data_IF_247168718979
#
_entry.id   IF_247168718979
#
_cell.length_a   1.000
_cell.length_b   1.000
_cell.length_c   1.000
_cell.angle_alpha   90.00
_cell.angle_beta   90.00
_cell.angle_gamma   90.00
#
_symmetry.space_group_name_H-M   'P 1'
#
loop_
_entity.id
_entity.type
_entity.pdbx_description
1 polymer ?
#
# COMPACT_ATOMS: atom_id res chain seq x y z
N UNK A 1 35.69 18.74 -23.79
CA UNK A 1 35.19 16.71 -23.53
C UNK A 1 34.65 17.01 -21.92
N UNK A 2 33.77 17.98 -21.79
CA UNK A 2 33.50 17.95 -19.96
C UNK A 2 33.06 16.58 -19.64
N UNK A 3 32.67 15.44 -19.16
CA UNK A 3 32.58 14.27 -18.62
C UNK A 3 31.29 14.95 -17.20
N UNK A 4 30.26 14.86 -17.76
CA UNK A 4 29.35 14.99 -16.32
C UNK A 4 29.19 13.67 -15.95
N UNK A 5 29.77 13.63 -14.57
CA UNK A 5 29.51 12.84 -13.83
C UNK A 5 28.33 13.15 -12.56
N UNK A 6 27.33 12.02 -13.24
CA UNK A 6 26.23 12.07 -12.41
C UNK A 6 26.88 11.17 -11.19
N UNK A 7 26.62 12.03 -10.48
CA UNK A 7 26.79 11.59 -8.93
C UNK A 7 25.48 11.63 -8.49
N UNK A 8 25.25 10.10 -8.20
CA UNK A 8 23.82 9.50 -7.63
C UNK A 8 24.16 9.98 -6.21
N UNK A 9 23.40 10.80 -5.56
CA UNK A 9 22.94 11.52 -3.95
C UNK A 9 22.29 10.14 -3.62
N UNK A 10 23.05 9.29 -3.46
CA UNK A 10 21.81 8.01 -2.16
C UNK A 10 21.95 8.97 -1.05
N UNK A 11 20.42 9.80 -1.02
CA UNK A 11 19.75 10.47 0.02
C UNK A 11 19.00 9.88 0.51
N UNK A 12 18.97 9.13 1.83
CA UNK A 12 18.35 8.87 2.71
C UNK A 12 16.83 8.98 2.48
N UNK A 13 15.96 8.59 2.50
CA UNK A 13 14.41 8.75 2.36
C UNK A 13 14.02 8.32 3.72
N UNK A 14 13.40 8.97 4.94
CA UNK A 14 13.28 8.80 6.01
C UNK A 14 11.79 9.15 5.65
N UNK A 15 10.79 10.15 5.00
CA UNK A 15 10.03 9.75 4.67
C UNK A 15 8.94 9.98 3.09
N UNK A 16 7.95 9.12 3.26
CA UNK A 16 7.40 9.19 1.97
C UNK A 16 6.03 9.00 2.11
N UNK A 17 5.30 9.93 1.07
CA UNK A 17 4.21 10.23 0.75
C UNK A 17 3.31 9.47 -0.14
N UNK A 18 2.81 7.88 0.14
CA UNK A 18 2.39 7.55 -1.07
C UNK A 18 0.49 7.49 -1.10
N UNK A 19 0.14 7.09 -2.25
CA UNK A 19 -1.65 6.82 -2.38
C UNK A 19 -1.85 5.39 -2.66
N UNK A 20 -2.32 4.70 -1.81
CA UNK A 20 -2.61 3.45 -1.73
C UNK A 20 -4.19 3.19 -2.15
N UNK A 21 -4.64 2.47 -3.44
CA UNK A 21 -5.69 1.84 -3.23
C UNK A 21 -6.39 0.68 -3.34
N UNK A 22 -6.97 0.19 -2.72
CA UNK A 22 -8.11 -1.22 -2.45
C UNK A 22 -8.29 -2.00 -4.08
N UNK A 23 -8.28 -3.02 -4.07
CA UNK A 23 -9.29 -3.35 -5.36
C UNK A 23 -10.81 -3.08 -5.03
N UNK A 24 -11.14 -3.03 -5.93
CA UNK A 24 -12.80 -2.64 -6.11
C UNK A 24 -13.38 -4.53 -6.13
N UNK A 25 -14.12 -4.72 -5.39
CA UNK A 25 -15.02 -5.82 -5.81
C UNK A 25 -15.58 -6.14 -7.43
N UNK A 26 -15.90 -7.26 -7.80
CA UNK A 26 -16.26 -7.74 -8.89
C UNK A 26 -17.76 -7.51 -9.34
N UNK A 27 -18.25 -6.83 -9.69
CA UNK A 27 -20.24 -6.99 -9.76
C UNK A 27 -20.61 -8.32 -10.31
N UNK A 28 -21.60 -8.79 -9.71
CA UNK A 28 -22.32 -10.09 -9.77
C UNK A 28 -23.15 -9.73 -11.37
N UNK A 29 -23.29 -10.98 -11.48
CA UNK A 29 -24.14 -11.46 -12.95
C UNK A 29 -25.16 -11.13 -12.83
N UNK A 30 -25.87 -10.75 -14.14
CA UNK A 30 -27.55 -11.10 -14.52
C UNK A 30 -27.42 -12.33 -15.24
N UNK A 31 -27.78 -13.42 -15.66
CA UNK A 31 -28.07 -14.56 -16.48
C UNK A 31 -28.80 -15.49 -16.20
N UNK A 32 -29.62 -15.95 -16.85
CA UNK A 32 -30.64 -17.10 -16.98
C UNK A 32 -30.03 -18.20 -17.67
N UNK A 33 -30.68 -19.72 -17.38
CA UNK A 33 -29.74 -21.08 -17.83
C UNK A 33 -31.05 -21.15 -18.93
N UNK A 34 -30.48 -21.10 -20.19
CA UNK A 34 -31.18 -21.78 -21.41
C UNK A 34 -30.39 -23.15 -22.06
N UNK A 35 -31.35 -23.53 -21.98
CA UNK A 35 -30.57 -25.11 -22.35
C UNK A 35 -31.72 -25.58 -23.73
N UNK A 36 -31.62 -26.53 -24.67
CA UNK A 36 -32.54 -27.23 -25.57
C UNK A 36 -33.35 -27.61 -24.86
N UNK A 37 -34.18 -28.46 -24.15
CA UNK A 37 -35.33 -28.40 -23.93
C UNK A 37 -35.89 -27.50 -22.54
N UNK A 38 -35.08 -26.66 -22.57
CA UNK A 38 -35.08 -25.76 -21.14
C UNK A 38 -35.37 -24.84 -21.01
N UNK A 39 -36.23 -23.75 -21.90
CA UNK A 39 -36.63 -22.17 -22.42
C UNK A 39 -36.64 -21.20 -21.04
N UNK A 40 -36.99 -21.35 -20.69
CA UNK A 40 -37.67 -21.09 -19.37
C UNK A 40 -36.28 -21.54 -17.99
N UNK A 41 -35.26 -21.62 -18.61
CA UNK A 41 -34.38 -21.84 -16.92
C UNK A 41 -34.43 -20.56 -15.64
N UNK A 42 -34.43 -20.85 -14.37
CA UNK A 42 -33.98 -20.30 -13.56
C UNK A 42 -32.39 -18.93 -13.44
N UNK A 43 -32.41 -18.06 -13.01
CA UNK A 43 -31.10 -17.30 -12.55
C UNK A 43 -30.27 -18.31 -12.22
N UNK A 44 -29.54 -18.04 -13.16
CA UNK A 44 -27.91 -18.50 -12.66
C UNK A 44 -26.44 -17.59 -13.08
N UNK A 45 -26.84 -15.94 -12.65
CA UNK A 45 -25.65 -15.73 -12.75
C UNK A 45 -24.97 -15.42 -11.27
N UNK A 46 -23.58 -16.24 -11.65
CA UNK A 46 -22.57 -16.15 -10.43
C UNK A 46 -22.32 -14.43 -9.68
N UNK A 47 -21.34 -14.94 -8.59
CA UNK A 47 -21.15 -13.97 -7.65
C UNK A 47 -19.98 -12.83 -8.35
N UNK A 48 -19.44 -11.52 -8.05
CA UNK A 48 -18.32 -11.12 -8.03
C UNK A 48 -17.01 -11.63 -7.34
N UNK A 49 -15.95 -11.44 -7.89
CA UNK A 49 -14.71 -11.62 -7.16
C UNK A 49 -14.70 -10.68 -6.25
N UNK A 50 -13.92 -11.00 -5.26
CA UNK A 50 -13.24 -9.86 -3.86
C UNK A 50 -12.44 -9.58 -4.67
N UNK A 51 -11.59 -8.04 -4.48
CA UNK A 51 -10.75 -6.95 -4.78
C UNK A 51 -9.60 -7.23 -3.47
N UNK A 52 -8.30 -7.47 -4.54
CA UNK A 52 -7.37 -7.57 -3.82
C UNK A 52 -7.15 -6.02 -2.66
N UNK A 53 -6.22 -6.92 -1.62
CA UNK A 53 -5.95 -6.29 -0.30
C UNK A 53 -4.76 -5.81 -0.17
N UNK A 54 -4.77 -4.34 0.36
CA UNK A 54 -3.25 -4.07 0.54
C UNK A 54 -2.37 -4.40 1.79
N UNK A 55 -1.33 -5.07 1.41
CA UNK A 55 -0.61 -5.17 2.19
C UNK A 55 0.77 -4.86 2.58
N UNK A 56 1.17 -4.58 4.00
CA UNK A 56 2.80 -3.82 4.12
C UNK A 56 3.59 -5.32 5.16
N UNK A 57 4.62 -5.39 4.20
CA UNK A 57 5.52 -6.46 4.46
C UNK A 57 6.61 -6.04 5.04
N UNK A 58 7.40 -6.50 6.34
CA UNK A 58 8.95 -6.29 6.26
C UNK A 58 9.65 -6.77 5.42
N UNK A 59 10.63 -6.43 4.91
CA UNK A 59 11.49 -6.84 4.11
C UNK A 59 12.95 -6.28 4.48
N UNK A 60 13.94 -7.24 5.40
CA UNK A 60 15.15 -7.11 6.03
C UNK A 60 16.26 -6.43 5.00
N UNK A 61 16.08 -6.80 4.06
CA UNK A 61 16.76 -6.58 3.06
C UNK A 61 16.76 -4.43 2.32
N UNK A 62 15.79 -4.40 2.55
CA UNK A 62 15.41 -2.95 2.49
C UNK A 62 15.90 -1.98 3.49
N UNK A 63 16.69 -0.92 3.40
CA UNK A 63 17.28 0.04 4.53
C UNK A 63 16.41 1.40 4.29
N UNK A 64 16.13 1.91 3.21
CA UNK A 64 15.32 3.21 2.67
C UNK A 64 13.99 2.84 2.14
N UNK A 65 13.34 4.11 2.14
CA UNK A 65 12.35 4.45 1.28
C UNK A 65 12.36 5.26 0.32
N UNK A 66 13.39 4.72 -0.55
CA UNK A 66 13.38 5.57 -1.75
C UNK A 66 12.49 5.28 -2.96
N UNK A 67 12.04 3.72 -2.79
CA UNK A 67 11.53 3.58 -4.24
C UNK A 67 10.08 4.34 -3.95
N UNK A 68 9.42 4.29 -2.71
CA UNK A 68 8.28 5.18 -2.71
C UNK A 68 8.33 6.66 -3.03
N UNK A 69 9.77 7.39 -3.31
CA UNK A 69 9.39 8.55 -3.65
C UNK A 69 9.65 8.49 -5.03
N UNK A 70 10.00 8.11 -5.44
CA UNK A 70 9.62 7.71 -6.92
C UNK A 70 8.06 7.43 -7.55
N UNK A 71 7.43 6.43 -6.99
CA UNK A 71 6.37 5.90 -7.54
C UNK A 71 5.96 6.23 -6.18
N UNK A 72 4.82 7.03 -6.29
CA UNK A 72 3.48 7.53 -5.43
C UNK A 72 2.20 7.08 -5.52
N UNK A 73 1.36 6.50 -6.25
CA UNK A 73 0.70 5.57 -6.82
C UNK A 73 0.15 4.03 -6.52
N UNK A 74 -0.01 3.70 -5.83
CA UNK A 74 -0.04 1.96 -5.70
C UNK A 74 -1.66 1.25 -5.60
N UNK A 75 -1.99 0.56 -6.51
CA UNK A 75 -3.72 0.13 -6.33
C UNK A 75 -3.42 -1.11 -6.70
N UNK A 76 -4.19 -1.80 -5.86
CA UNK A 76 -4.85 -3.48 -5.82
C UNK A 76 -5.54 -3.81 -6.76
N UNK A 77 -5.11 -5.18 -7.33
CA UNK A 77 -6.17 -5.16 -8.40
C UNK A 77 -7.27 -5.80 -8.15
N UNK A 78 -8.73 -5.42 -9.27
CA UNK A 78 -9.98 -5.63 -8.85
C UNK A 78 -10.57 -6.94 -8.91
N UNK A 79 -11.35 -7.57 -8.38
CA UNK A 79 -12.42 -8.31 -8.51
C UNK A 79 -12.71 -8.29 -9.65
N UNK A 80 -12.73 -9.60 -10.85
CA UNK A 80 -13.53 -9.57 -12.00
C UNK A 80 -14.98 -9.78 -11.67
N UNK A 81 -16.08 -9.14 -12.78
CA UNK A 81 -17.80 -9.27 -12.67
C UNK A 81 -17.67 -11.21 -12.36
N UNK A 82 -18.97 -11.50 -12.11
CA UNK A 82 -19.30 -13.27 -12.02
C UNK A 82 -19.42 -13.24 -13.32
N UNK A 83 -19.76 -14.96 -13.92
CA UNK A 83 -20.01 -14.90 -15.01
C UNK A 83 -21.36 -15.97 -14.93
N UNK A 84 -22.05 -16.39 -16.24
CA UNK A 84 -22.90 -17.08 -16.18
C UNK A 84 -23.31 -18.57 -15.82
N UNK A 85 -23.58 -19.63 -15.96
CA UNK A 85 -23.39 -21.22 -15.06
C UNK A 85 -23.28 -20.86 -14.30
N UNK A 86 -23.59 -20.02 -12.76
CA UNK A 86 -22.86 -20.11 -11.46
C UNK A 86 -21.62 -19.54 -11.16
N UNK A 87 -20.67 -18.86 -12.53
CA UNK A 87 -19.39 -19.16 -12.56
C UNK A 87 -19.29 -17.89 -11.23
N UNK A 88 -18.60 -17.63 -10.11
CA UNK A 88 -17.52 -16.75 -9.57
C UNK A 88 -16.69 -16.15 -10.59
N UNK A 89 -16.46 -14.70 -10.26
CA UNK A 89 -15.67 -14.24 -10.75
C UNK A 89 -14.15 -14.32 -10.04
N UNK A 90 -13.19 -13.96 -10.89
CA UNK A 90 -11.90 -14.44 -10.50
C UNK A 90 -11.86 -13.26 -8.87
N UNK A 91 -10.89 -13.66 -7.91
CA UNK A 91 -10.76 -12.62 -6.87
C UNK A 91 -9.31 -11.87 -7.33
N UNK A 92 -9.44 -10.35 -7.44
CA UNK A 92 -7.96 -9.87 -7.44
C UNK A 92 -6.58 -10.24 -6.89
N UNK A 93 -5.59 -9.52 -7.30
CA UNK A 93 -4.39 -10.10 -6.19
C UNK A 93 -4.31 -9.16 -5.35
N UNK A 94 -3.52 -9.37 -4.41
CA UNK A 94 -3.16 -8.62 -3.23
C UNK A 94 -2.20 -7.89 -3.43
N UNK A 95 -2.05 -6.28 -3.22
CA UNK A 95 -1.09 -5.97 -3.24
C UNK A 95 -0.13 -5.70 -2.10
N UNK A 96 0.92 -6.39 -2.30
CA UNK A 96 2.37 -6.19 -1.09
C UNK A 96 2.82 -5.36 -1.40
N UNK A 97 3.48 -4.26 -0.19
CA UNK A 97 4.44 -3.39 0.10
C UNK A 97 5.55 -3.56 0.88
N UNK A 98 6.36 -3.82 0.42
CA UNK A 98 7.46 -4.03 0.97
C UNK A 98 8.28 -2.72 1.69
N UNK A 99 8.16 -2.78 2.80
CA UNK A 99 9.14 -1.64 4.14
C UNK A 99 10.12 -2.47 4.81
N UNK A 100 11.48 -1.17 5.06
CA UNK A 100 11.81 -1.48 6.10
C UNK A 100 11.58 -1.77 7.62
N UNK A 101 12.00 -2.85 8.34
CA UNK A 101 12.11 -2.58 9.23
C UNK A 101 12.03 -1.13 10.44
N UNK A 102 11.21 -0.82 11.59
CA UNK A 102 10.51 0.31 11.94
C UNK A 102 10.15 1.52 11.09
N UNK A 103 9.34 0.85 10.21
CA UNK A 103 8.36 1.86 9.64
C UNK A 103 7.41 2.49 10.30
N UNK A 104 6.93 3.44 10.25
CA UNK A 104 5.42 4.05 11.11
C UNK A 104 4.93 4.40 9.77
N UNK A 105 3.56 3.88 9.87
CA UNK A 105 2.40 3.70 8.34
C UNK A 105 1.38 5.47 9.03
N UNK A 106 1.37 6.10 8.57
CA UNK A 106 0.52 7.27 9.50
C UNK A 106 -0.78 7.49 8.32
N UNK A 107 -1.69 8.12 8.50
CA UNK A 107 -2.28 8.95 7.76
C UNK A 107 -2.30 9.85 7.07
N UNK A 108 -2.33 10.27 5.81
CA UNK A 108 -1.53 12.18 5.63
C UNK A 108 -2.40 13.05 6.15
N UNK A 109 -3.54 12.36 6.46
CA UNK A 109 -4.99 13.73 7.01
C UNK A 109 -5.26 14.02 8.09
N UNK A 110 -4.85 12.51 8.79
CA UNK A 110 -5.31 12.74 10.19
C UNK A 110 -3.97 12.95 11.17
N UNK A 111 -3.11 12.51 10.64
CA UNK A 111 -1.34 12.27 11.16
C UNK A 111 -1.72 11.07 11.99
N UNK A 112 -2.37 10.39 12.00
CA UNK A 112 -2.66 9.12 13.01
C UNK A 112 -1.81 8.43 12.45
N UNK A 113 -1.48 7.22 13.23
CA UNK A 113 0.02 5.90 13.36
C UNK A 113 -1.56 5.04 12.70
N UNK A 114 -1.19 4.64 11.97
CA UNK A 114 -1.91 3.13 11.30
C UNK A 114 -1.81 1.84 11.57
N UNK A 115 -0.04 1.92 11.25
CA UNK A 115 0.51 0.68 11.70
C UNK A 115 1.60 0.92 11.98
N UNK A 116 2.37 0.22 13.30
CA UNK A 116 4.21 0.04 13.05
C UNK A 116 4.40 -0.81 12.91
N UNK A 117 5.66 -0.78 11.76
CA UNK A 117 6.19 -2.03 11.50
C UNK A 117 7.47 -2.51 11.74
N UNK A 118 7.78 -2.60 13.29
CA UNK A 118 8.66 -3.14 14.13
C UNK A 118 8.32 -4.31 14.97
N UNK A 119 9.35 -5.36 15.36
CA UNK A 119 8.86 -6.13 15.65
C UNK A 119 8.41 -7.52 15.87
N UNK A 120 7.49 -7.76 16.28
CA UNK A 120 6.31 -8.88 15.87
C UNK A 120 5.71 -8.84 14.70
N UNK A 121 5.38 -7.45 14.56
CA UNK A 121 4.48 -6.89 13.38
C UNK A 121 5.32 -6.73 12.08
N UNK A 122 5.56 -8.09 11.34
CA UNK A 122 6.08 -8.17 9.90
C UNK A 122 5.14 -7.95 9.05
N UNK A 123 3.79 -8.04 9.17
CA UNK A 123 3.05 -8.12 7.85
C UNK A 123 1.89 -7.32 8.58
N UNK A 124 1.03 -6.43 8.11
CA UNK A 124 0.00 -5.59 8.42
C UNK A 124 -0.95 -5.92 6.70
N UNK A 125 -2.51 -5.92 7.19
CA UNK A 125 -3.42 -5.37 6.00
C UNK A 125 -3.85 -4.05 6.25
N UNK A 126 -3.59 -3.40 5.67
CA UNK A 126 -4.01 -1.58 5.80
C UNK A 126 -5.04 -1.40 4.91
N UNK A 127 -5.48 -2.03 3.73
CA UNK A 127 -6.59 -1.57 3.03
C UNK A 127 -7.23 -3.08 2.79
N UNK A 128 -8.53 -3.44 3.02
CA UNK A 128 -9.15 -4.04 2.60
C UNK A 128 -9.57 -4.37 1.06
N UNK A 129 -9.80 -5.19 0.23
CA UNK A 129 -10.60 -5.04 -0.84
C UNK A 129 -11.89 -5.07 -1.13
N UNK A 130 -12.72 -4.59 -1.86
CA UNK A 130 -14.17 -4.35 -2.07
C UNK A 130 -14.33 -5.79 -1.85
N UNK A 131 -15.73 -6.22 -1.24
CA UNK A 131 -16.47 -7.38 -1.56
C UNK A 131 -16.98 -7.74 -2.92
N UNK A 132 -16.77 -9.17 -3.54
CA UNK A 132 -17.67 -9.29 -4.89
C UNK A 132 -19.24 -8.74 -4.46
N UNK A 133 -20.13 -8.26 -5.72
CA UNK A 133 -21.14 -8.81 -5.51
C UNK A 133 -21.93 -9.69 -6.10
N UNK A 134 -23.16 -10.17 -5.48
CA UNK A 134 -23.85 -11.47 -5.78
C UNK A 134 -24.84 -11.09 -6.51
N UNK A 135 -24.50 -12.21 -7.42
CA UNK A 135 -25.13 -12.83 -8.41
C UNK A 135 -26.58 -12.90 -8.56
N UNK A 136 -27.57 -12.73 -9.93
CA UNK A 136 -28.82 -12.81 -9.63
C UNK A 136 -29.36 -14.09 -8.92
N UNK A 137 -29.18 -15.12 -9.36
CA UNK A 137 -29.27 -16.17 -7.92
C UNK A 137 -30.08 -16.04 -6.77
N UNK A 138 -29.16 -15.01 -6.27
CA UNK A 138 -29.64 -14.85 -4.94
C UNK A 138 -30.34 -14.08 -4.39
N UNK A 139 -30.80 -13.51 -5.48
CA UNK A 139 -32.14 -13.14 -5.44
C UNK A 139 -33.76 -13.79 -6.12
N UNK A 140 -33.13 -15.18 -6.24
CA UNK A 140 -34.75 -15.80 -6.81
C UNK A 140 -35.78 -16.53 -5.64
N UNK A 141 -37.17 -15.81 -5.52
CA UNK A 141 -37.67 -16.20 -4.31
C UNK A 141 -38.80 -16.78 -5.13
N UNK A 142 -39.74 -17.31 -4.29
CA UNK A 142 -41.26 -17.74 -4.64
C UNK A 142 -41.95 -17.36 -5.46
N UNK A 143 -42.08 -16.01 -5.08
CA UNK A 143 -42.82 -14.63 -5.69
C UNK A 143 -42.06 -13.87 -6.85
N UNK A 144 -40.80 -13.66 -6.98
CA UNK A 144 -39.84 -13.30 -8.04
C UNK A 144 -38.45 -14.40 -8.42
N UNK A 145 -39.33 -14.87 -8.93
CA UNK A 145 -38.45 -16.36 -9.93
C UNK A 145 -37.26 -16.11 -10.86
N UNK A 146 -37.29 -15.14 -11.55
CA UNK A 146 -36.23 -14.30 -12.67
C UNK A 146 -36.10 -12.78 -12.28
N UNK A 147 -35.78 -13.05 -11.24
CA UNK A 147 -35.13 -11.78 -10.76
C UNK A 147 -33.73 -10.93 -12.65
N UNK A 148 -34.06 -9.69 -12.80
CA UNK A 148 -33.11 -8.87 -13.28
C UNK A 148 -31.95 -8.14 -12.81
N UNK A 149 -31.11 -8.04 -11.76
CA UNK A 149 -30.89 -7.85 -11.28
C UNK A 149 -29.88 -8.33 -10.29
N UNK A 150 -28.08 -7.81 -9.78
CA UNK A 150 -27.77 -8.58 -9.25
C UNK A 150 -26.67 -7.52 -8.54
N UNK A 151 -26.12 -7.32 -7.38
CA UNK A 151 -25.25 -6.35 -6.21
C UNK A 151 -24.20 -6.10 -7.34
N UNK A 152 -24.16 -4.58 -6.98
CA UNK A 152 -22.79 -4.25 -7.72
C UNK A 152 -21.67 -4.54 -6.11
N UNK A 153 -20.70 -5.08 -6.99
CA UNK A 153 -19.42 -5.09 -6.10
C UNK A 153 -18.96 -3.82 -5.09
N UNK A 154 -18.52 -4.01 -4.09
CA UNK A 154 -18.26 -2.94 -2.85
C UNK A 154 -16.90 -2.11 -3.68
N UNK A 155 -16.93 -0.67 -3.53
CA UNK A 155 -16.05 0.36 -4.17
C UNK A 155 -14.61 -0.22 -3.07
N UNK A 156 -13.75 0.20 -3.94
CA UNK A 156 -12.54 -0.03 -3.70
C UNK A 156 -11.75 1.71 -2.26
N UNK A 157 -11.38 1.34 -1.33
CA UNK A 157 -11.06 2.56 -0.63
C UNK A 157 -9.43 2.60 -1.03
N UNK A 158 -9.59 3.88 -1.17
CA UNK A 158 -8.46 4.86 -1.48
C UNK A 158 -7.79 5.83 -0.44
N UNK A 159 -6.40 5.60 0.51
CA UNK A 159 -6.16 6.90 1.43
C UNK A 159 -4.99 7.45 0.94
N UNK A 160 -4.06 8.80 1.35
CA UNK A 160 -3.15 8.73 1.50
C UNK A 160 -2.16 8.87 2.33
N UNK A 161 -1.23 7.87 2.63
CA UNK A 161 -0.44 7.72 3.78
C UNK A 161 0.93 8.02 3.87
N UNK A 162 1.44 8.47 4.88
CA UNK A 162 2.62 8.90 4.97
C UNK A 162 3.52 7.85 5.78
N UNK A 163 4.54 7.52 5.25
CA UNK A 163 5.56 6.51 5.30
C UNK A 163 7.26 7.23 6.51
N UNK A 164 7.21 6.63 7.30
CA UNK A 164 7.93 7.15 8.20
C UNK A 164 8.59 6.54 8.85
N UNK A 165 10.41 6.11 8.45
CA UNK A 165 11.20 5.23 9.08
C UNK A 165 11.72 5.74 9.98
N UNK A 166 11.95 5.14 11.32
CA UNK A 166 12.42 5.31 12.69
C UNK A 166 13.89 4.88 12.37
N UNK A 167 14.71 5.52 11.82
CA UNK A 167 16.26 5.41 11.83
C UNK A 167 16.94 5.55 13.25
N UNK A 168 17.47 4.46 13.77
CA UNK A 168 17.90 4.23 15.13
C UNK A 168 19.49 4.34 14.58
N UNK A 169 20.21 5.11 15.42
CA UNK A 169 21.94 5.46 14.98
C UNK A 169 22.51 4.17 15.88
N UNK A 170 23.30 3.67 14.91
CA UNK A 170 24.46 2.81 15.81
C UNK A 170 25.40 2.93 16.86
N UNK A 171 26.06 4.41 16.01
CA UNK A 171 26.68 5.42 17.06
C UNK A 171 26.48 6.82 17.35
N UNK A 172 26.64 7.17 17.88
CA UNK A 172 26.89 8.54 18.77
C UNK A 172 27.25 9.72 19.08
N UNK A 173 28.05 10.58 18.52
CA UNK A 173 29.05 11.49 18.31
C UNK A 173 28.41 12.52 19.75
N UNK A 174 29.22 12.43 20.65
CA UNK A 174 28.65 13.17 21.61
C UNK A 174 30.40 13.92 22.28
N UNK A 175 29.98 15.26 22.16
CA UNK A 175 31.05 15.91 22.46
C UNK A 175 31.31 18.05 22.56
N UNK A 176 32.06 18.46 23.52
CA UNK A 176 31.67 19.89 23.34
C UNK A 176 31.59 20.47 21.92
N UNK A 177 31.01 21.88 21.84
CA UNK A 177 30.68 22.97 20.87
C UNK A 177 32.27 22.90 20.23
N UNK A 178 32.59 22.70 18.78
CA UNK A 178 33.49 23.70 17.85
C UNK A 178 34.91 21.99 17.96
N UNK A 179 34.57 21.36 18.40
CA UNK A 179 35.53 20.30 18.69
C UNK A 179 35.57 19.54 17.24
N UNK A 180 35.19 19.67 16.40
CA UNK A 180 35.25 19.17 14.75
C UNK A 180 33.90 18.15 14.29
N UNK A 181 33.02 17.57 15.53
CA UNK A 181 32.51 16.64 15.22
C UNK A 181 31.25 16.90 14.06
N UNK A 182 31.05 17.53 13.43
CA UNK A 182 30.34 18.02 12.06
C UNK A 182 31.42 17.92 10.79
N UNK A 183 32.73 18.29 11.19
CA UNK A 183 33.60 17.53 9.78
C UNK A 183 33.91 16.47 10.33
N UNK A 184 33.84 15.80 11.39
CA UNK A 184 34.69 14.30 11.41
C UNK A 184 33.03 13.36 10.42
N UNK A 185 31.85 13.90 10.72
CA UNK A 185 30.51 13.35 10.22
C UNK A 185 30.57 13.22 8.26
N UNK A 186 31.21 14.56 8.20
CA UNK A 186 30.81 15.17 7.15
C UNK A 186 31.63 13.93 5.98
N UNK A 187 33.02 14.09 6.85
CA UNK A 187 34.42 12.73 6.34
C UNK A 187 34.34 11.57 6.11
N UNK A 188 33.15 11.16 7.07
CA UNK A 188 33.02 9.43 7.42
C UNK A 188 31.72 9.13 6.67
N UNK A 189 30.86 9.89 6.13
CA UNK A 189 29.45 9.89 5.57
C UNK A 189 29.38 10.62 4.47
N UNK A 190 28.30 10.57 3.47
CA UNK A 190 27.42 11.33 2.84
C UNK A 190 26.77 12.53 3.20
N UNK A 191 26.42 12.50 4.29
CA UNK A 191 25.83 13.40 5.34
C UNK A 191 26.20 14.85 5.18
N UNK A 192 25.10 16.19 5.07
CA UNK A 192 26.11 17.29 4.28
C UNK A 192 25.24 18.11 5.90
N UNK A 193 26.42 17.75 7.07
CA UNK A 193 25.35 18.51 8.56
C UNK A 193 26.18 19.99 8.00
N UNK A 194 24.93 20.74 9.26
CA UNK A 194 24.98 22.08 8.90
C UNK A 194 26.63 22.64 9.25
N UNK A 195 27.79 22.51 9.07
CA UNK A 195 28.82 22.78 10.14
C UNK A 195 28.80 24.64 9.84
N UNK A 196 28.83 24.99 11.01
CA UNK A 196 28.77 26.25 11.64
C UNK A 196 29.30 26.73 13.16
N UNK A 197 30.11 27.53 13.27
CA UNK A 197 30.02 28.30 14.50
C UNK A 197 29.32 28.49 16.04
N UNK A 198 28.21 28.13 15.77
CA UNK A 198 27.05 28.17 16.65
C UNK A 198 27.40 27.43 17.81
N UNK A 199 27.52 27.98 19.38
CA UNK A 199 27.56 27.06 20.17
C UNK A 199 26.27 26.04 20.58
N UNK A 200 25.43 25.67 19.78
CA UNK A 200 24.66 24.83 19.70
C UNK A 200 24.27 24.55 18.13
N UNK A 201 25.28 23.20 18.00
CA UNK A 201 24.96 22.72 16.57
C UNK A 201 23.63 22.38 16.24
N UNK A 202 22.83 21.44 17.12
CA UNK A 202 21.55 20.78 16.58
C UNK A 202 20.83 20.49 17.94
N UNK A 203 19.52 21.52 17.90
CA UNK A 203 18.20 20.51 18.24
C UNK A 203 18.06 19.26 18.25
N UNK A 204 18.01 18.69 16.92
CA UNK A 204 17.67 17.67 15.89
C UNK A 204 19.26 16.96 15.27
N UNK A 205 19.10 15.79 15.83
CA UNK A 205 20.35 14.57 15.44
C UNK A 205 20.84 14.71 13.63
N UNK A 206 22.02 15.06 13.58
CA UNK A 206 21.89 14.33 11.99
C UNK A 206 22.48 13.44 11.63
N UNK A 207 21.92 12.31 11.10
CA UNK A 207 22.26 11.38 10.57
C UNK A 207 22.76 10.98 9.41
N UNK A 208 24.02 10.33 9.39
CA UNK A 208 24.68 10.01 8.40
C UNK A 208 24.87 8.34 8.11
#
# INVERSE_FOLDING_TARGET
MQTFSMRWKIMFADRAKIIIKSGKGGDGHVSFRREKYVPNGGPDGGDGGKGGDVIFLVDKGINTLTDYRHRRKFAAEPGQEGGKKNCHGKNGEDLILKVPEGTLIKDAASGKVIADMSGDNTRQVILRGGKGGQGNQHYATSTMQAPKYAQPGQDAIEIEVQLELKVIADVGLVGFPNVGKSTLLSRVTNAQPKIANYHFTTLQPNLG
#
